data_IF_342920371373
#
_entry.id   IF_342920371373
#
_cell.length_a   1.000
_cell.length_b   1.000
_cell.length_c   1.000
_cell.angle_alpha   90.00
_cell.angle_beta   90.00
_cell.angle_gamma   90.00
#
_symmetry.space_group_name_H-M   'P 1'
#
loop_
_entity.id
_entity.type
_entity.pdbx_description
1 polymer ?
#
# COMPACT_ATOMS: atom_id res chain seq x y z
N UNK A 1 13.93 1.63 -22.60
CA UNK A 1 13.41 2.26 -22.08
C UNK A 1 12.46 2.85 -22.08
N UNK A 2 11.40 2.82 -23.56
CA UNK A 2 10.50 3.30 -23.85
C UNK A 2 9.75 2.97 -24.93
N UNK A 3 9.87 1.30 -24.48
CA UNK A 3 8.39 0.30 -25.14
C UNK A 3 6.99 0.73 -24.72
N UNK A 4 7.07 1.71 -23.53
CA UNK A 4 5.01 1.11 -22.63
C UNK A 4 4.86 2.49 -22.33
N UNK A 5 4.97 3.19 -23.51
CA UNK A 5 4.37 4.65 -23.34
C UNK A 5 3.48 4.70 -24.35
N UNK A 6 2.43 4.49 -24.28
CA UNK A 6 1.31 5.27 -25.85
C UNK A 6 0.78 6.55 -25.63
N UNK A 7 1.30 7.31 -26.62
CA UNK A 7 1.38 8.74 -26.91
C UNK A 7 -0.14 8.72 -27.36
N UNK A 8 -0.61 8.19 -27.85
CA UNK A 8 -2.22 8.76 -27.97
C UNK A 8 -3.08 8.91 -26.87
N UNK A 9 -2.90 8.53 -25.95
CA UNK A 9 -3.99 8.41 -24.42
C UNK A 9 -2.91 8.94 -23.60
N UNK A 10 -1.72 9.33 -23.87
CA UNK A 10 -1.05 10.65 -22.90
C UNK A 10 -1.28 12.11 -23.05
N UNK A 11 -2.07 12.93 -22.41
CA UNK A 11 -2.13 14.27 -22.39
C UNK A 11 -0.96 14.94 -21.64
N UNK A 12 -1.27 16.55 -21.89
CA UNK A 12 -0.36 17.69 -21.01
C UNK A 12 -0.15 17.37 -19.83
N UNK A 13 1.12 16.72 -18.91
CA UNK A 13 1.22 16.68 -17.64
C UNK A 13 0.90 14.77 -17.17
N UNK A 14 0.04 14.30 -18.06
CA UNK A 14 -0.03 12.95 -17.97
C UNK A 14 -0.01 11.92 -18.87
N UNK A 15 1.51 10.99 -18.01
CA UNK A 15 1.88 9.80 -18.98
C UNK A 15 1.00 8.28 -18.87
N UNK A 16 0.52 7.75 -19.93
CA UNK A 16 0.17 6.60 -19.88
C UNK A 16 0.77 5.23 -19.96
N UNK A 17 1.10 4.51 -19.08
CA UNK A 17 2.07 3.59 -19.81
C UNK A 17 0.57 2.10 -19.92
N UNK A 18 1.31 1.62 -21.21
CA UNK A 18 0.43 0.60 -21.39
C UNK A 18 0.43 -0.87 -20.44
N UNK A 19 1.82 -1.14 -20.32
CA UNK A 19 1.94 -2.16 -19.37
C UNK A 19 3.38 -1.31 -18.52
N UNK A 20 3.03 -2.18 -17.10
CA UNK A 20 4.33 -1.77 -15.74
C UNK A 20 4.92 -3.27 -15.89
N UNK A 21 6.58 -3.02 -15.53
CA UNK A 21 6.99 -4.35 -15.14
C UNK A 21 7.85 -4.18 -13.95
N UNK A 22 8.62 -5.22 -13.48
CA UNK A 22 9.66 -4.66 -12.67
C UNK A 22 10.90 -3.71 -13.41
N UNK A 23 11.08 -3.52 -14.26
CA UNK A 23 11.61 -2.26 -15.06
C UNK A 23 11.24 -0.50 -15.58
N UNK A 24 9.63 -1.03 -14.91
CA UNK A 24 9.52 0.53 -15.33
C UNK A 24 9.53 0.89 -13.45
N UNK A 25 10.36 0.57 -12.94
CA UNK A 25 10.53 1.67 -11.68
C UNK A 25 11.42 2.32 -11.72
N UNK A 26 11.26 3.61 -11.36
CA UNK A 26 12.44 4.50 -11.46
C UNK A 26 11.77 6.00 -11.24
N UNK A 27 12.90 6.89 -11.71
CA UNK A 27 12.45 8.30 -11.80
C UNK A 27 11.72 8.49 -13.54
N UNK A 28 10.80 9.35 -12.93
CA UNK A 28 10.09 9.93 -14.47
C UNK A 28 10.15 11.21 -14.19
N UNK A 29 10.98 12.23 -15.34
CA UNK A 29 11.01 13.84 -15.50
C UNK A 29 10.07 14.44 -16.47
N UNK A 30 9.39 15.08 -16.30
CA UNK A 30 8.68 15.87 -17.12
C UNK A 30 9.65 16.77 -17.77
N UNK A 31 9.66 17.22 -18.69
CA UNK A 31 10.77 18.87 -19.00
C UNK A 31 9.98 19.39 -20.15
N UNK A 32 9.01 20.81 -19.89
CA UNK A 32 8.56 21.74 -20.32
C UNK A 32 9.89 23.31 -21.11
N UNK A 33 9.94 22.58 -22.40
CA UNK A 33 11.29 24.26 -22.30
C UNK A 33 10.01 25.26 -23.52
N UNK A 34 9.98 26.16 -23.18
CA UNK A 34 9.91 27.75 -24.37
C UNK A 34 10.73 27.70 -25.04
N UNK A 35 10.27 27.68 -26.38
CA UNK A 35 10.93 27.91 -28.10
C UNK A 35 11.20 29.75 -27.65
N UNK A 36 12.45 30.14 -28.97
CA UNK A 36 12.87 31.51 -28.91
C UNK A 36 11.93 32.50 -28.81
N UNK A 37 11.98 33.65 -28.19
CA UNK A 37 13.80 34.29 -28.05
C UNK A 37 14.23 33.75 -26.61
N UNK A 38 13.65 33.44 -25.36
CA UNK A 38 13.76 33.09 -23.82
C UNK A 38 13.29 31.55 -23.94
N UNK A 39 14.54 30.95 -24.09
CA UNK A 39 15.03 29.24 -23.81
C UNK A 39 14.83 28.88 -22.37
N UNK A 40 13.47 29.04 -21.84
CA UNK A 40 13.22 28.57 -20.60
C UNK A 40 13.05 27.16 -20.28
N UNK A 41 13.20 26.27 -19.26
CA UNK A 41 12.91 25.03 -19.53
C UNK A 41 12.96 24.86 -17.68
N UNK A 42 12.01 24.34 -17.67
CA UNK A 42 11.30 23.78 -16.56
C UNK A 42 10.77 22.47 -16.23
N UNK A 43 11.35 21.62 -15.06
CA UNK A 43 11.31 19.78 -14.90
C UNK A 43 10.44 19.89 -13.76
N UNK A 44 9.82 18.88 -13.67
CA UNK A 44 9.68 18.47 -12.57
C UNK A 44 9.99 16.12 -12.66
N UNK A 45 9.65 16.00 -11.30
CA UNK A 45 10.33 14.83 -11.22
C UNK A 45 9.52 13.81 -9.98
N UNK A 46 9.11 12.88 -10.39
CA UNK A 46 8.06 11.94 -9.52
C UNK A 46 8.76 10.45 -9.89
N UNK A 47 8.72 9.76 -8.63
CA UNK A 47 9.68 8.07 -8.65
C UNK A 47 7.95 7.39 -9.15
N UNK A 48 8.60 6.66 -9.46
CA UNK A 48 7.02 5.53 -9.87
C UNK A 48 8.09 4.34 -9.05
N UNK A 49 6.98 3.66 -8.21
CA UNK A 49 7.49 2.48 -7.26
C UNK A 49 6.63 1.29 -8.33
N UNK A 50 7.18 0.03 -8.28
CA UNK A 50 6.46 -1.33 -8.54
C UNK A 50 6.47 -2.29 -7.34
N UNK A 51 4.99 -2.40 -7.13
CA UNK A 51 4.83 -3.58 -6.42
C UNK A 51 4.20 -5.02 -6.66
N UNK A 52 4.45 -6.16 -6.15
CA UNK A 52 4.44 -7.44 -6.49
C UNK A 52 4.23 -8.06 -5.44
N UNK A 53 3.31 -8.42 -5.27
CA UNK A 53 1.97 -9.17 -4.66
C UNK A 53 2.91 -10.88 -4.65
N UNK A 54 2.35 -11.65 -3.65
CA UNK A 54 3.00 -13.12 -3.80
C UNK A 54 1.44 -13.63 -4.84
N UNK A 55 2.10 -14.49 -5.15
CA UNK A 55 1.01 -15.18 -5.96
C UNK A 55 0.72 -16.43 -5.36
N UNK A 56 1.23 -16.86 -3.82
CA UNK A 56 1.27 -18.14 -3.94
C UNK A 56 1.33 -18.29 -2.15
N UNK A 57 0.51 -18.50 -1.43
CA UNK A 57 -0.17 -18.45 0.30
C UNK A 57 1.20 -18.85 0.99
N UNK A 58 1.68 -18.42 2.11
CA UNK A 58 3.12 -18.79 2.44
C UNK A 58 2.82 -20.02 2.72
N UNK A 59 4.15 -20.87 2.69
CA UNK A 59 4.72 -22.10 3.05
C UNK A 59 4.94 -22.25 4.43
N UNK A 60 4.53 -23.39 5.62
CA UNK A 60 5.16 -24.03 6.75
C UNK A 60 6.09 -25.44 6.07
N UNK A 61 7.70 -25.17 6.96
CA UNK A 61 7.79 -26.29 6.38
C UNK A 61 8.72 -26.59 7.46
N UNK A 62 8.78 -28.22 7.77
CA UNK A 62 9.21 -28.52 9.12
C UNK A 62 8.65 -28.81 10.33
N UNK A 63 7.30 -28.90 9.95
CA UNK A 63 5.74 -29.18 10.71
C UNK A 63 6.02 -30.46 11.00
N UNK A 64 6.16 -31.89 12.06
CA UNK A 64 5.73 -32.25 12.05
C UNK A 64 3.96 -33.04 12.00
N UNK A 65 3.99 -34.24 12.06
CA UNK A 65 2.35 -35.05 12.29
C UNK A 65 1.63 -34.49 13.63
N UNK A 66 2.57 -34.72 14.83
CA UNK A 66 2.18 -34.96 15.72
C UNK A 66 3.49 -33.94 16.67
N UNK A 67 2.80 -33.39 17.65
CA UNK A 67 3.59 -32.91 18.76
C UNK A 67 2.97 -33.50 20.11
N UNK A 68 3.71 -33.63 20.97
CA UNK A 68 3.71 -34.11 22.53
C UNK A 68 3.90 -32.99 23.34
N UNK A 69 3.58 -33.17 24.82
CA UNK A 69 4.05 -32.24 25.53
C UNK A 69 5.80 -32.77 25.86
N UNK A 70 6.34 -31.07 25.72
CA UNK A 70 7.99 -31.90 26.06
C UNK A 70 8.27 -31.66 24.28
N UNK A 71 7.85 -32.24 23.35
CA UNK A 71 8.35 -31.57 21.96
C UNK A 71 8.79 -30.45 21.59
N UNK A 72 9.79 -30.00 20.96
CA UNK A 72 9.85 -28.95 20.46
C UNK A 72 9.56 -28.50 18.76
N UNK A 73 8.84 -27.32 18.67
CA UNK A 73 8.18 -27.28 17.17
C UNK A 73 9.62 -26.19 17.01
N UNK A 74 10.36 -26.37 15.88
CA UNK A 74 11.10 -25.68 14.86
C UNK A 74 10.73 -26.28 13.58
N UNK A 75 9.69 -24.84 13.12
CA UNK A 75 9.02 -24.32 11.67
C UNK A 75 9.77 -23.34 10.88
N UNK A 76 9.72 -23.10 9.83
CA UNK A 76 10.10 -22.32 8.93
C UNK A 76 8.84 -21.34 8.25
N UNK A 77 8.41 -20.54 8.78
CA UNK A 77 7.93 -19.67 7.22
C UNK A 77 8.08 -19.48 6.46
N UNK A 78 7.52 -19.70 5.14
CA UNK A 78 8.54 -19.25 3.47
C UNK A 78 7.19 -18.54 2.97
N UNK A 79 7.26 -16.98 2.30
CA UNK A 79 6.69 -16.49 1.47
C UNK A 79 6.99 -16.92 0.18
N UNK A 80 6.02 -16.33 -0.84
CA UNK A 80 6.02 -16.71 -2.14
C UNK A 80 6.91 -14.78 -2.50
N UNK A 81 7.68 -15.01 -3.35
CA UNK A 81 8.31 -13.81 -4.07
C UNK A 81 7.46 -12.46 -4.54
N UNK A 82 8.00 -11.22 -3.73
CA UNK A 82 7.23 -10.39 -3.37
C UNK A 82 8.19 -9.17 -3.86
N UNK A 83 7.58 -7.90 -3.74
CA UNK A 83 8.00 -6.52 -3.92
C UNK A 83 7.47 -5.19 -3.40
N UNK A 84 7.31 -4.69 -1.83
CA UNK A 84 8.50 -5.39 -1.20
C UNK A 84 8.52 -6.57 -0.52
N UNK A 85 9.73 -7.31 0.44
CA UNK A 85 9.79 -8.20 0.80
C UNK A 85 8.09 -8.35 1.90
N UNK A 86 7.86 -9.41 1.69
CA UNK A 86 6.50 -9.18 2.60
C UNK A 86 7.08 -9.98 4.13
N UNK A 87 6.16 -8.91 5.12
CA UNK A 87 6.52 -9.47 6.64
C UNK A 87 5.82 -10.60 6.98
N UNK A 88 6.28 -11.14 7.77
CA UNK A 88 5.81 -12.99 7.99
C UNK A 88 5.48 -12.51 9.64
N UNK A 89 4.63 -13.48 10.16
CA UNK A 89 3.57 -13.56 11.45
C UNK A 89 3.19 -15.22 11.65
N UNK A 90 3.54 -15.01 13.04
CA UNK A 90 3.02 -16.47 12.99
C UNK A 90 1.74 -16.50 14.24
N UNK A 91 1.02 -17.68 14.28
CA UNK A 91 -0.05 -17.66 15.34
C UNK A 91 -0.36 -19.39 15.81
N UNK A 92 -0.07 -19.38 16.73
CA UNK A 92 -0.44 -20.41 17.84
C UNK A 92 -1.76 -20.10 18.36
N UNK A 93 -2.52 -21.60 17.68
CA UNK A 93 -3.94 -21.74 18.06
C UNK A 93 -4.49 -20.35 18.00
N UNK A 94 -4.38 -19.35 17.14
CA UNK A 94 -5.17 -18.40 16.32
C UNK A 94 -4.75 -17.37 17.35
N UNK A 95 -3.80 -17.26 18.35
CA UNK A 95 -3.15 -15.99 18.71
C UNK A 95 -1.77 -15.57 18.80
N UNK A 96 -1.28 -14.68 18.37
CA UNK A 96 0.00 -14.13 18.07
C UNK A 96 0.93 -14.39 18.46
N UNK A 97 1.99 -15.06 17.60
CA UNK A 97 3.41 -15.74 18.81
C UNK A 97 3.94 -14.48 19.38
N UNK A 98 4.45 -15.21 20.53
CA UNK A 98 5.52 -13.78 21.62
C UNK A 98 6.58 -13.69 21.03
N UNK A 99 7.12 -12.36 20.06
CA UNK A 99 8.36 -12.34 19.84
C UNK A 99 9.93 -13.08 19.58
N UNK A 100 9.67 -13.38 21.23
CA UNK A 100 10.58 -14.12 21.83
C UNK A 100 10.86 -15.39 21.47
N UNK A 101 9.78 -16.18 20.60
CA UNK A 101 9.38 -17.41 19.68
C UNK A 101 9.69 -17.30 18.70
N UNK A 102 9.92 -16.34 17.50
CA UNK A 102 10.70 -16.08 16.41
C UNK A 102 11.38 -16.39 15.98
N UNK A 103 11.89 -16.66 15.29
CA UNK A 103 13.69 -16.40 14.19
C UNK A 103 13.40 -15.66 13.48
N UNK A 104 14.07 -14.12 13.43
CA UNK A 104 14.39 -13.52 11.79
C UNK A 104 15.43 -14.18 11.33
N UNK A 105 14.95 -14.86 10.03
CA UNK A 105 15.56 -14.75 8.82
C UNK A 105 16.33 -13.74 7.58
N UNK A 106 17.33 -13.36 7.47
CA UNK A 106 17.43 -12.41 6.10
C UNK A 106 16.85 -13.06 4.53
N UNK A 107 16.25 -12.41 3.98
CA UNK A 107 15.45 -12.23 2.82
C UNK A 107 16.06 -12.97 1.96
N UNK A 108 15.71 -13.59 0.92
CA UNK A 108 16.26 -14.08 -0.06
C UNK A 108 16.28 -12.93 -1.25
N UNK A 109 16.82 -13.05 -2.09
CA UNK A 109 16.96 -12.05 -2.96
C UNK A 109 17.01 -12.83 -4.26
N UNK A 110 15.76 -12.71 -4.91
CA UNK A 110 15.83 -13.26 -6.50
C UNK A 110 16.61 -12.13 -7.65
N UNK A 111 17.10 -13.08 -8.55
CA UNK A 111 17.82 -12.56 -9.71
C UNK A 111 16.84 -11.20 -10.70
N UNK A 112 15.55 -11.41 -10.62
CA UNK A 112 14.50 -10.78 -11.02
C UNK A 112 14.14 -9.23 -9.88
N UNK A 113 14.89 -9.13 -8.81
CA UNK A 113 14.40 -8.57 -7.83
C UNK A 113 13.42 -8.26 -6.97
N UNK A 114 12.69 -9.25 -7.25
CA UNK A 114 12.03 -10.20 -5.96
C UNK A 114 12.34 -10.93 -4.79
N UNK A 115 11.74 -10.53 -3.76
CA UNK A 115 12.32 -10.84 -2.54
C UNK A 115 11.50 -12.27 -1.63
N UNK A 116 12.04 -13.32 -0.91
CA UNK A 116 11.53 -14.01 -0.53
C UNK A 116 11.70 -13.58 1.31
N UNK A 117 10.89 -13.91 2.43
CA UNK A 117 10.84 -13.73 3.37
C UNK A 117 10.88 -14.92 4.19
N UNK A 118 11.58 -15.32 5.01
CA UNK A 118 11.55 -16.38 5.99
C UNK A 118 11.43 -16.10 7.51
N UNK A 119 11.08 -16.80 8.01
CA UNK A 119 10.67 -16.69 9.77
C UNK A 119 10.29 -17.83 10.10
N UNK A 120 10.59 -18.24 11.46
CA UNK A 120 11.31 -19.33 11.95
C UNK A 120 10.08 -18.85 13.46
N UNK A 121 9.73 -20.55 13.67
CA UNK A 121 9.28 -20.04 15.43
C UNK A 121 9.76 -21.54 15.62
N UNK A 122 10.46 -21.10 17.01
CA UNK A 122 10.82 -22.25 18.28
C UNK A 122 10.06 -22.19 19.34
N UNK A 123 9.36 -23.46 19.85
CA UNK A 123 9.36 -23.57 21.62
C UNK A 123 9.02 -24.76 21.75
N UNK A 124 9.12 -25.17 23.33
CA UNK A 124 8.89 -26.57 23.80
C UNK A 124 7.54 -26.31 24.07
N UNK A 125 6.63 -27.08 23.68
CA UNK A 125 5.26 -27.36 23.97
C UNK A 125 5.09 -27.86 24.97
N UNK A 126 4.52 -27.22 25.72
CA UNK A 126 3.37 -26.97 27.28
C UNK A 126 1.82 -27.24 27.09
N UNK A 127 1.63 -28.50 28.07
CA UNK A 127 0.22 -28.47 28.55
C UNK A 127 -1.10 -27.73 28.00
N UNK A 128 -0.57 -26.36 28.33
CA UNK A 128 -1.59 -25.08 28.00
C UNK A 128 -1.40 -24.95 26.17
N UNK A 129 -0.59 -25.18 25.67
CA UNK A 129 -1.08 -25.04 23.87
C UNK A 129 -1.54 -26.35 23.78
N UNK A 130 -1.71 -27.18 24.25
CA UNK A 130 -2.65 -28.15 23.43
C UNK A 130 -4.33 -28.11 23.90
N UNK A 131 -5.34 -27.72 22.37
CA UNK A 131 -6.35 -27.48 22.38
C UNK A 131 -7.34 -28.70 22.99
N UNK A 132 -8.53 -28.67 23.28
CA UNK A 132 -9.43 -29.96 23.31
C UNK A 132 -9.22 -30.67 22.42
N UNK A 133 -8.93 -32.14 22.61
CA UNK A 133 -7.97 -32.80 21.29
C UNK A 133 -6.76 -33.42 21.16
N UNK A 134 -6.03 -32.70 22.23
CA UNK A 134 -4.18 -32.59 22.13
C UNK A 134 -3.91 -32.30 21.07
N UNK A 135 -4.22 -31.04 20.05
CA UNK A 135 -4.28 -30.82 19.05
C UNK A 135 -3.15 -29.60 19.11
N UNK A 136 -2.27 -28.67 18.25
CA UNK A 136 -1.74 -27.60 18.47
C UNK A 136 -1.74 -27.13 16.77
N UNK A 137 -2.31 -25.65 16.40
CA UNK A 137 -2.30 -25.08 15.31
C UNK A 137 -2.18 -24.05 15.04
N UNK A 138 -0.83 -24.11 13.87
CA UNK A 138 0.00 -22.93 13.07
C UNK A 138 -0.42 -22.79 12.20
N UNK A 139 0.01 -21.26 12.36
CA UNK A 139 -0.65 -20.93 10.62
C UNK A 139 0.47 -18.97 11.05
N UNK A 140 0.64 -18.99 9.42
CA UNK A 140 1.76 -18.07 9.27
C UNK A 140 0.67 -16.92 8.30
N UNK A 141 1.18 -15.45 8.36
CA UNK A 141 0.56 -14.96 7.53
C UNK A 141 2.06 -13.98 6.82
N UNK A 142 1.75 -13.72 5.56
CA UNK A 142 2.36 -12.75 5.06
C UNK A 142 1.71 -11.80 4.45
N UNK A 143 1.90 -10.22 4.45
CA UNK A 143 1.49 -8.76 4.48
C UNK A 143 2.91 -8.17 3.99
N UNK A 144 1.89 -7.22 2.77
CA UNK A 144 2.74 -6.59 1.44
C UNK A 144 1.83 -5.22 1.88
N UNK A 145 2.80 -4.61 2.32
CA UNK A 145 2.01 -2.97 2.07
C UNK A 145 2.56 -2.14 0.87
N UNK A 146 1.48 -1.58 0.35
CA UNK A 146 1.77 -0.66 -0.65
C UNK A 146 1.23 0.80 -0.32
N UNK A 147 2.69 1.66 -0.62
CA UNK A 147 2.33 3.06 -0.11
C UNK A 147 2.47 3.79 -1.68
N UNK A 148 1.79 4.50 -1.47
CA UNK A 148 1.46 6.04 -2.49
C UNK A 148 1.24 7.12 -1.99
N UNK A 149 1.58 8.26 -2.74
CA UNK A 149 1.40 9.41 -2.17
C UNK A 149 1.65 10.22 -3.28
N UNK A 150 1.15 11.06 -3.00
CA UNK A 150 0.35 12.77 -4.15
C UNK A 150 0.55 13.65 -3.29
N UNK A 151 0.52 14.66 -3.88
CA UNK A 151 0.48 16.08 -3.47
C UNK A 151 -0.09 17.14 -4.48
N UNK A 152 -1.00 18.08 -3.68
CA UNK A 152 -1.46 19.26 -3.84
C UNK A 152 -0.21 20.11 -4.77
N UNK A 153 -0.98 21.15 -5.73
CA UNK A 153 0.21 22.08 -6.22
C UNK A 153 0.12 22.94 -5.34
N UNK A 154 1.55 23.62 -5.43
CA UNK A 154 2.04 24.35 -4.16
C UNK A 154 1.37 25.68 -4.15
N UNK A 155 0.71 26.00 -3.15
CA UNK A 155 -0.10 27.66 -2.82
C UNK A 155 1.22 28.37 -2.10
N UNK A 156 1.71 29.26 -2.98
CA UNK A 156 2.24 30.23 -2.52
C UNK A 156 1.15 31.74 -2.30
N UNK A 157 1.72 31.83 -0.78
CA UNK A 157 1.10 33.08 -0.06
C UNK A 157 1.90 34.31 0.04
N UNK A 158 1.40 35.30 -0.16
CA UNK A 158 2.28 36.59 0.01
C UNK A 158 1.75 37.80 -0.74
N UNK A 159 2.79 39.16 -1.01
CA UNK A 159 2.16 40.19 -0.85
C UNK A 159 2.47 40.75 -2.68
N UNK A 160 3.19 39.47 -3.48
CA UNK A 160 3.66 39.38 -4.72
C UNK A 160 2.90 38.44 -6.08
N UNK A 161 1.72 38.84 -5.69
CA UNK A 161 0.87 37.46 -6.73
C UNK A 161 0.58 39.11 -7.45
N UNK A 162 0.89 39.60 -8.57
CA UNK A 162 1.11 40.81 -9.83
C UNK A 162 0.70 39.43 -11.68
N UNK A 163 0.28 38.57 -11.36
CA UNK A 163 -0.43 38.01 -12.50
C UNK A 163 -1.65 38.13 -12.87
N UNK A 164 -1.62 38.82 -14.42
CA UNK A 164 -3.06 38.77 -14.87
C UNK A 164 -3.30 37.64 -15.27
N UNK A 165 -4.21 36.30 -14.49
CA UNK A 165 -5.49 35.69 -14.63
C UNK A 165 -6.85 36.63 -14.23
N UNK A 166 -8.17 36.50 -15.10
CA UNK A 166 -9.10 37.33 -15.03
C UNK A 166 -9.83 36.36 -13.42
N UNK A 167 -9.94 36.89 -12.25
CA UNK A 167 -10.99 36.44 -11.16
C UNK A 167 -11.73 35.74 -11.86
N UNK A 168 -11.89 34.57 -12.18
CA UNK A 168 -13.24 33.20 -11.83
C UNK A 168 -12.73 33.01 -10.38
N UNK A 169 -14.13 33.17 -9.77
CA UNK A 169 -14.35 32.41 -8.55
C UNK A 169 -13.70 30.73 -8.62
N UNK A 170 -12.19 30.74 -8.33
CA UNK A 170 -11.87 29.22 -7.76
C UNK A 170 -10.60 29.67 -7.35
N UNK A 171 -10.28 29.45 -5.86
CA UNK A 171 -9.62 28.95 -5.17
C UNK A 171 -9.80 27.09 -5.12
N UNK A 172 -10.03 26.33 -6.66
CA UNK A 172 -9.88 25.09 -6.59
C UNK A 172 -8.91 24.83 -7.92
N UNK A 173 -8.15 24.47 -6.99
CA UNK A 173 -7.13 23.61 -8.23
C UNK A 173 -7.37 22.16 -8.49
N UNK A 174 -8.10 22.04 -9.31
CA UNK A 174 -8.59 20.81 -10.11
C UNK A 174 -7.66 20.04 -10.23
N UNK A 175 -6.69 19.65 -9.43
CA UNK A 175 -5.49 18.56 -9.71
C UNK A 175 -6.38 17.03 -9.13
N UNK A 176 -6.42 16.64 -10.58
CA UNK A 176 -7.46 15.02 -10.97
C UNK A 176 -6.74 14.22 -10.16
N UNK A 177 -5.70 13.92 -9.97
CA UNK A 177 -4.91 13.19 -9.22
C UNK A 177 -4.26 13.49 -7.55
N UNK A 178 -4.50 14.60 -6.86
CA UNK A 178 -4.13 15.22 -5.53
C UNK A 178 -4.89 15.54 -4.89
N UNK A 179 -4.68 16.08 -3.79
CA UNK A 179 -5.75 16.17 -2.81
C UNK A 179 -5.35 17.80 -3.07
N UNK A 180 -7.24 18.17 -3.07
CA UNK A 180 -7.55 19.35 -3.33
C UNK A 180 -7.46 19.77 -1.95
N UNK A 181 -6.86 21.37 -2.13
CA UNK A 181 -6.65 22.46 -1.11
C UNK A 181 -7.90 23.59 -1.32
N UNK A 182 -8.66 24.23 -0.53
CA UNK A 182 -9.89 24.83 -0.16
C UNK A 182 -9.72 26.07 0.86
N UNK A 183 -10.44 27.05 0.95
CA UNK A 183 -10.25 28.01 1.86
C UNK A 183 -8.88 28.87 1.60
N UNK A 184 -8.76 30.13 3.07
CA UNK A 184 -8.23 30.94 2.81
C UNK A 184 -8.22 32.09 1.84
N UNK A 185 -6.90 32.40 1.79
CA UNK A 185 -6.84 34.01 0.68
C UNK A 185 -5.36 33.98 0.36
N UNK A 186 -5.79 35.10 -0.89
CA UNK A 186 -4.49 35.13 -1.71
C UNK A 186 -2.84 35.57 -0.89
N UNK A 187 -3.32 36.42 0.33
CA UNK A 187 -2.76 37.21 0.90
C UNK A 187 -2.43 37.24 2.03
N UNK A 188 -1.56 37.29 2.56
CA UNK A 188 -1.54 37.32 4.54
C UNK A 188 -0.63 38.34 5.26
N UNK A 189 -0.77 38.58 6.24
CA UNK A 189 -0.03 39.77 7.16
C UNK A 189 0.65 38.38 8.09
N UNK A 190 1.76 38.59 8.74
CA UNK A 190 2.47 38.15 9.97
C UNK A 190 1.07 38.67 10.59
N UNK A 191 0.82 37.45 11.69
CA UNK A 191 -0.07 37.36 12.84
C UNK A 191 -1.38 36.94 12.54
N UNK A 192 -2.04 36.76 11.23
CA UNK A 192 -2.69 36.27 10.57
C UNK A 192 -3.03 35.17 10.54
N UNK A 193 -4.29 34.37 10.62
CA UNK A 193 -4.52 33.23 10.58
C UNK A 193 -4.16 32.66 9.08
N UNK A 194 -3.79 31.34 8.64
CA UNK A 194 -3.72 30.31 7.60
C UNK A 194 -5.19 29.50 8.37
N UNK A 195 -6.36 29.48 6.98
CA UNK A 195 -7.14 28.49 7.37
C UNK A 195 -7.48 27.83 5.91
N UNK A 196 -7.10 26.82 6.08
CA UNK A 196 -7.19 26.23 4.97
C UNK A 196 -7.52 24.88 5.03
N UNK A 197 -8.37 23.95 4.41
CA UNK A 197 -8.84 22.46 4.19
C UNK A 197 -8.29 21.72 3.00
N UNK A 198 -7.50 20.65 3.35
CA UNK A 198 -7.15 19.68 2.31
C UNK A 198 -8.50 18.59 2.32
N UNK A 199 -8.68 18.07 1.22
CA UNK A 199 -9.25 17.04 1.08
C UNK A 199 -9.14 15.96 -0.10
N UNK A 200 -9.02 14.39 0.62
CA UNK A 200 -8.71 13.36 -0.71
C UNK A 200 -9.29 13.61 -1.41
N UNK A 201 -8.61 12.23 -2.53
CA UNK A 201 -9.69 11.98 -3.50
C UNK A 201 -10.57 11.00 -2.57
N UNK A 202 -11.22 9.98 -3.51
CA UNK A 202 -12.18 8.84 -3.09
C UNK A 202 -11.29 7.55 -2.88
N UNK A 203 -10.98 6.87 -1.59
CA UNK A 203 -10.58 5.58 -2.03
C UNK A 203 -10.75 4.71 -1.25
N UNK A 204 -10.29 3.11 -0.49
CA UNK A 204 -10.31 2.86 -0.03
C UNK A 204 -8.79 2.17 0.62
N UNK A 205 -8.32 1.90 1.66
CA UNK A 205 -9.08 2.76 2.60
C UNK A 205 -9.08 4.88 2.73
N UNK A 206 -9.32 5.42 3.03
CA UNK A 206 -9.09 6.94 3.47
C UNK A 206 -7.70 6.71 3.38
N UNK A 207 -7.06 8.01 2.26
CA UNK A 207 -5.58 8.31 2.15
C UNK A 207 -5.64 9.23 3.35
N UNK A 208 -4.29 9.06 4.47
CA UNK A 208 -3.38 9.88 5.61
C UNK A 208 -3.51 11.47 4.77
N UNK A 209 -3.71 12.28 5.30
CA UNK A 209 -3.41 13.71 4.64
C UNK A 209 -2.65 14.18 5.74
N UNK A 210 -1.50 15.14 5.10
CA UNK A 210 -0.22 16.01 6.12
C UNK A 210 0.22 17.25 5.31
N UNK A 211 -0.05 18.47 6.38
CA UNK A 211 0.64 19.49 5.53
C UNK A 211 1.95 19.77 5.78
N UNK A 212 2.52 20.37 4.95
CA UNK A 212 4.00 20.80 4.68
C UNK A 212 4.19 22.43 4.81
N UNK A 213 4.38 23.58 5.73
CA UNK A 213 5.40 24.02 5.43
C UNK A 213 6.67 24.59 5.22
N UNK A 214 7.08 25.10 3.88
CA UNK A 214 8.33 25.30 3.54
C UNK A 214 8.80 24.42 3.19
N UNK A 215 8.08 23.07 3.14
CA UNK A 215 8.86 22.06 2.70
C UNK A 215 8.83 20.84 4.06
N UNK A 216 8.48 21.74 5.01
CA UNK A 216 8.27 21.11 6.55
C UNK A 216 7.24 20.80 6.93
N UNK A 217 7.22 19.55 7.47
CA UNK A 217 5.91 18.96 8.58
C UNK A 217 5.43 20.01 9.30
N UNK A 218 4.15 20.57 8.81
CA UNK A 218 3.26 20.89 10.01
C UNK A 218 3.20 20.46 11.41
N UNK A 219 3.22 21.02 12.31
CA UNK A 219 3.01 20.56 13.57
C UNK A 219 1.74 20.05 13.89
N UNK A 220 1.39 19.29 14.39
CA UNK A 220 0.09 18.44 14.84
C UNK A 220 -1.01 18.96 15.97
N UNK A 221 -0.28 20.39 16.21
CA UNK A 221 -1.18 21.49 17.36
C UNK A 221 -1.59 22.82 16.43
N UNK A 222 -1.49 22.56 15.07
CA UNK A 222 -1.71 23.29 14.49
C UNK A 222 -2.66 23.14 13.09
N UNK A 223 -3.06 21.29 13.06
CA UNK A 223 -3.40 20.82 12.12
C UNK A 223 -4.79 20.53 12.79
N UNK A 224 -6.29 20.47 12.07
CA UNK A 224 -7.68 19.95 12.64
C UNK A 224 -7.93 18.81 11.61
N UNK A 225 -8.13 17.55 12.61
CA UNK A 225 -8.45 16.19 11.98
C UNK A 225 -9.85 15.80 12.24
N UNK A 226 -10.58 16.43 10.86
CA UNK A 226 -11.84 15.52 10.44
C UNK A 226 -12.24 14.45 10.57
N UNK A 227 -12.98 13.93 10.98
CA UNK A 227 -13.67 12.48 10.80
C UNK A 227 -13.52 12.16 8.95
N UNK A 228 -13.70 11.18 8.54
CA UNK A 228 -13.63 10.49 7.55
C UNK A 228 -14.68 10.12 6.65
N UNK A 229 -14.96 10.93 6.04
CA UNK A 229 -16.46 10.61 5.65
C UNK A 229 -16.07 9.41 4.41
N UNK A 230 -17.59 8.73 4.85
CA UNK A 230 -17.69 7.31 3.92
C UNK A 230 -19.14 7.81 3.09
N UNK A 231 -19.12 7.48 1.75
CA UNK A 231 -19.29 7.60 0.56
C UNK A 231 -20.71 6.26 0.14
N UNK A 232 -21.91 6.44 -0.45
CA UNK A 232 -22.41 5.32 -0.58
C UNK A 232 -21.97 4.28 -1.15
N UNK A 233 -21.21 3.96 -2.03
CA UNK A 233 -20.58 3.35 -2.63
C UNK A 233 -19.34 2.41 -2.02
N UNK A 234 -19.11 2.92 -0.59
CA UNK A 234 -18.76 2.51 0.26
C UNK A 234 -16.56 3.15 0.36
N UNK A 235 -16.55 4.52 -0.33
CA UNK A 235 -15.30 4.62 -0.82
C UNK A 235 -15.27 5.82 0.05
N UNK A 236 -14.41 6.13 0.66
CA UNK A 236 -13.82 6.98 1.73
C UNK A 236 -12.94 8.64 1.04
N UNK A 237 -13.54 9.86 1.85
CA UNK A 237 -12.56 10.82 1.61
C UNK A 237 -11.98 11.41 3.02
N UNK A 238 -10.58 11.30 3.37
CA UNK A 238 -10.25 12.29 4.60
C UNK A 238 -10.50 13.70 4.43
N UNK A 239 -10.16 14.40 5.21
CA UNK A 239 -10.12 15.86 5.19
C UNK A 239 -9.19 16.02 6.78
N UNK A 240 -7.91 17.23 6.41
CA UNK A 240 -7.64 17.77 6.88
C UNK A 240 -7.67 19.07 6.85
N UNK A 241 -7.59 19.99 8.15
CA UNK A 241 -7.63 21.48 8.48
C UNK A 241 -6.32 21.99 8.76
N UNK A 242 -5.96 23.29 8.77
CA UNK A 242 -4.71 23.73 9.15
C UNK A 242 -5.13 25.03 9.57
N UNK A 243 -4.98 25.14 11.11
CA UNK A 243 -4.92 26.54 11.17
C UNK A 243 -3.80 27.09 12.41
N UNK A 244 -3.11 27.75 11.16
CA UNK A 244 -1.97 28.13 11.87
C UNK A 244 -1.77 29.53 11.44
N UNK A 245 -1.42 30.17 13.06
CA UNK A 245 -0.72 32.02 12.60
C UNK A 245 0.10 32.11 11.89
N UNK A 246 0.39 33.00 10.75
CA UNK A 246 1.73 33.51 10.40
C UNK A 246 2.99 34.05 11.45
N UNK A 247 3.81 33.77 11.24
CA UNK A 247 4.96 34.40 12.36
C UNK A 247 6.14 34.46 10.99
N UNK A 248 7.32 35.19 11.50
CA UNK A 248 8.24 35.93 10.20
C UNK A 248 9.17 34.96 9.86
N UNK A 249 9.23 34.14 11.08
CA UNK A 249 10.43 32.61 11.10
C UNK A 249 9.23 31.60 10.05
N UNK A 250 7.70 32.31 9.35
CA UNK A 250 7.21 31.01 8.47
C UNK A 250 7.56 31.58 7.04
N UNK A 251 8.39 33.10 6.70
CA UNK A 251 8.17 33.51 5.56
C UNK A 251 9.42 33.16 5.02
N UNK A 252 9.67 32.82 3.79
CA UNK A 252 10.85 32.74 2.81
C UNK A 252 11.61 34.06 2.88
N UNK A 253 13.22 34.48 1.91
CA UNK A 253 13.20 35.33 1.72
C UNK A 253 12.57 36.24 0.74
N UNK A 254 11.71 35.68 -0.50
CA UNK A 254 10.35 36.50 -0.71
C UNK A 254 9.04 36.85 0.19
N UNK A 255 9.47 37.20 1.44
CA UNK A 255 8.17 37.23 1.91
C UNK A 255 7.32 36.35 1.70
N UNK A 256 7.19 35.31 1.77
CA UNK A 256 6.02 34.33 1.04
C UNK A 256 5.92 33.16 1.67
N UNK A 257 5.03 32.33 1.68
CA UNK A 257 4.30 30.97 2.61
C UNK A 257 3.95 29.52 1.30
N UNK A 258 5.03 29.35 1.82
CA UNK A 258 4.80 27.59 0.27
C UNK A 258 4.17 26.68 1.56
N UNK A 259 3.02 26.57 0.45
CA UNK A 259 2.02 25.22 1.31
C UNK A 259 1.31 24.44 0.54
N UNK A 260 1.63 22.96 1.07
CA UNK A 260 1.87 22.11 0.21
C UNK A 260 1.16 20.64 0.90
N UNK A 261 -0.32 20.20 0.48
CA UNK A 261 -1.21 19.13 1.44
C UNK A 261 -0.57 17.51 0.73
N UNK A 262 -0.12 17.08 1.58
CA UNK A 262 0.30 15.33 0.82
C UNK A 262 -0.69 14.15 1.44
N UNK A 263 -1.40 13.42 0.36
CA UNK A 263 -2.28 12.37 0.49
C UNK A 263 -1.54 11.21 0.42
N UNK A 264 -1.35 10.54 1.43
CA UNK A 264 -0.66 9.18 1.64
C UNK A 264 -1.72 7.87 1.73
N UNK A 265 -1.77 7.18 0.73
CA UNK A 265 -2.53 6.16 0.37
C UNK A 265 -1.83 4.44 1.07
N UNK A 266 -2.38 4.17 2.02
CA UNK A 266 -1.14 2.72 2.39
C UNK A 266 -2.44 1.67 2.46
N UNK A 267 -1.86 0.67 1.40
CA UNK A 267 -2.89 -0.76 1.46
C UNK A 267 -2.02 -1.68 2.02
N UNK A 268 -2.87 -2.57 3.35
CA UNK A 268 -1.90 -3.93 3.49
C UNK A 268 -2.78 -4.98 2.83
N UNK A 269 -2.40 -5.81 2.32
CA UNK A 269 -2.20 -6.54 1.79
C UNK A 269 -2.10 -7.85 2.30
N UNK A 270 -3.03 -8.97 2.56
CA UNK A 270 -2.20 -9.88 3.70
C UNK A 270 -2.99 -11.50 2.68
N UNK A 271 -1.95 -12.75 2.89
CA UNK A 271 -1.53 -13.82 2.36
C UNK A 271 -1.64 -14.71 3.50
N UNK A 272 -2.22 -15.71 3.16
CA UNK A 272 -2.20 -16.65 4.41
C UNK A 272 -1.79 -18.44 4.36
N UNK A 273 -1.02 -18.96 5.03
CA UNK A 273 -1.01 -20.38 5.12
C UNK A 273 -2.41 -21.18 5.30
N UNK A 274 -1.99 -22.36 4.89
CA UNK A 274 -3.10 -23.24 5.07
C UNK A 274 -2.89 -23.47 6.57
N UNK A 275 -4.28 -23.40 7.18
CA UNK A 275 -4.05 -24.11 9.00
C UNK A 275 -3.08 -25.45 9.17
N UNK A 276 -2.50 -25.43 9.48
CA UNK A 276 -1.69 -27.18 10.00
C UNK A 276 -2.02 -27.41 11.31
N UNK A 277 -3.17 -27.67 11.97
CA UNK A 277 -3.71 -28.64 13.08
C UNK A 277 -2.84 -29.85 12.98
N UNK A 278 -2.20 -30.07 13.90
CA UNK A 278 -1.02 -30.56 14.62
C UNK A 278 -1.44 -32.11 15.57
N UNK A 279 -2.52 -32.93 15.34
CA UNK A 279 -2.91 -33.52 16.58
C UNK A 279 -4.22 -34.47 17.12
N UNK A 280 -4.60 -35.15 17.24
CA UNK A 280 -5.79 -35.74 17.89
C UNK A 280 -6.27 -36.53 17.46
N UNK A 281 -5.93 -38.47 17.79
CA UNK A 281 -6.52 -39.59 17.51
C UNK A 281 -6.67 -40.13 19.07
N UNK A 282 -8.12 -39.79 19.62
CA UNK A 282 -8.21 -40.23 21.04
C UNK A 282 -8.24 -42.01 20.89
N UNK A 283 -6.85 -42.69 21.70
CA UNK A 283 -6.76 -44.04 21.38
C UNK A 283 -8.02 -43.98 22.91
N UNK A 284 -8.92 -44.20 22.71
CA UNK A 284 -9.99 -45.16 23.52
C UNK A 284 -10.14 -46.59 23.07
N UNK A 285 -9.64 -47.17 24.41
CA UNK A 285 -9.68 -48.71 24.25
C UNK A 285 -11.46 -48.82 23.82
N UNK A 286 -11.94 -49.25 22.64
CA UNK A 286 -12.82 -49.49 22.33
C UNK A 286 -13.07 -49.66 21.24
N UNK A 287 -12.80 -51.15 21.07
CA UNK A 287 -14.14 -52.25 19.47
C UNK A 287 -13.79 -51.46 18.08
N UNK A 288 -13.23 -51.65 17.32
CA UNK A 288 -12.98 -51.15 15.43
C UNK A 288 -13.94 -52.36 15.14
N UNK A 289 -14.86 -50.75 14.20
CA UNK A 289 -15.22 -51.18 13.12
C UNK A 289 -14.20 -50.50 12.16
N UNK A 290 -13.46 -51.48 10.82
CA UNK A 290 -13.37 -50.94 10.02
C UNK A 290 -13.96 -50.10 8.81
N UNK A 291 -14.14 -49.04 8.56
CA UNK A 291 -14.77 -48.37 7.40
C UNK A 291 -13.89 -48.30 6.41
N UNK A 292 -13.43 -49.46 5.03
CA UNK A 292 -13.11 -49.24 3.92
C UNK A 292 -13.59 -48.10 2.86
N UNK A 293 -13.04 -46.97 3.10
CA UNK A 293 -13.23 -46.13 2.57
C UNK A 293 -11.38 -45.95 1.62
N UNK A 294 -11.64 -46.95 0.29
CA UNK A 294 -10.94 -46.97 -0.67
C UNK A 294 -10.63 -45.71 -1.38
N UNK A 295 -9.36 -45.92 -1.65
CA UNK A 295 -8.89 -44.54 -2.79
C UNK A 295 -9.04 -44.94 -4.14
N UNK A 296 -9.63 -44.47 -4.62
CA UNK A 296 -10.63 -44.45 -6.35
C UNK A 296 -9.22 -44.02 -6.91
N UNK A 297 -7.91 -44.47 -7.13
CA UNK A 297 -6.97 -44.15 -8.13
C UNK A 297 -7.83 -44.29 -9.91
N UNK A 298 -8.24 -43.61 -10.41
CA UNK A 298 -8.13 -42.88 -12.13
C UNK A 298 -7.03 -42.64 -12.43
N UNK A 299 -6.53 -43.37 -12.71
CA UNK A 299 -5.60 -43.04 -14.12
C UNK A 299 -6.30 -43.33 -15.15
N UNK A 300 -6.57 -42.09 -16.32
CA UNK A 300 -6.54 -42.62 -17.85
C UNK A 300 -5.97 -41.42 -18.27
N UNK A 301 -6.07 -41.06 -19.11
CA UNK A 301 -5.15 -40.30 -20.36
C UNK A 301 -5.32 -40.80 -21.56
N UNK A 302 -5.89 -38.95 -22.20
CA UNK A 302 -5.41 -38.81 -23.38
C UNK A 302 -6.62 -37.46 -23.91
N UNK A 303 -5.46 -36.60 -23.95
CA UNK A 303 -5.53 -35.54 -25.23
C UNK A 303 -6.90 -35.17 -25.55
N UNK A 304 -6.65 -33.52 -25.08
CA UNK A 304 -7.21 -32.53 -26.11
C UNK A 304 -6.17 -31.36 -26.18
N UNK A 305 -5.38 -31.15 -26.92
CA UNK A 305 -4.80 -29.95 -26.94
C UNK A 305 -6.02 -28.34 -26.84
N UNK A 306 -6.48 -27.82 -25.87
CA UNK A 306 -6.86 -26.58 -26.51
C UNK A 306 -5.84 -25.40 -25.79
N UNK A 307 -4.98 -24.83 -26.65
CA UNK A 307 -4.29 -23.69 -26.25
C UNK A 307 -5.49 -22.34 -25.50
N UNK A 308 -5.28 -22.24 -24.15
CA UNK A 308 -5.84 -21.17 -23.24
C UNK A 308 -5.32 -19.84 -23.09
N UNK A 309 -5.29 -18.91 -23.76
CA UNK A 309 -4.72 -17.60 -23.59
C UNK A 309 -5.16 -17.04 -22.38
N UNK A 310 -4.69 -17.43 -21.16
CA UNK A 310 -5.49 -16.62 -19.98
C UNK A 310 -5.00 -15.43 -19.58
N UNK A 311 -6.04 -14.35 -19.76
CA UNK A 311 -5.25 -12.68 -19.66
C UNK A 311 -4.96 -12.30 -18.49
N UNK A 312 -4.28 -11.70 -18.30
CA UNK A 312 -3.82 -10.87 -17.19
C UNK A 312 -5.13 -10.41 -16.59
N UNK A 313 -5.41 -10.34 -15.46
CA UNK A 313 -6.64 -9.22 -14.86
C UNK A 313 -5.34 -7.86 -14.67
N UNK A 314 -5.86 -7.45 -15.49
CA UNK A 314 -5.75 -5.31 -15.02
C UNK A 314 -6.73 -5.33 -14.29
N UNK A 315 -7.00 -4.62 -13.51
CA UNK A 315 -7.97 -3.88 -12.95
C UNK A 315 -8.11 -2.42 -12.96
N UNK A 316 -8.47 -1.86 -14.14
CA UNK A 316 -9.29 -0.54 -14.92
C UNK A 316 -10.13 -0.37 -14.68
N UNK A 317 -10.28 0.31 -13.64
CA UNK A 317 -11.64 0.91 -12.77
C UNK A 317 -11.68 2.52 -14.39
N UNK A 318 -12.57 2.04 -15.45
CA UNK A 318 -13.03 3.29 -15.58
C UNK A 318 -14.81 4.05 -15.57
N UNK A 319 -14.84 5.04 -14.58
CA UNK A 319 -16.46 5.36 -15.26
C UNK A 319 -15.72 6.69 -16.15
N UNK A 320 -16.72 5.97 -17.55
CA UNK A 320 -16.87 7.04 -18.28
C UNK A 320 -18.29 7.61 -18.13
N UNK A 321 -18.50 9.24 -17.26
CA UNK A 321 -19.73 9.64 -17.75
C UNK A 321 -19.27 10.55 -18.56
N UNK A 322 -20.20 10.29 -20.27
CA UNK A 322 -20.49 11.79 -21.12
C UNK A 322 -21.57 12.31 -20.02
N UNK A 323 -21.26 13.63 -20.63
CA UNK A 323 -22.14 14.64 -20.86
C UNK A 323 -21.47 15.61 -21.68
N UNK A 324 -22.77 16.32 -22.93
CA UNK A 324 -22.31 16.99 -23.98
C UNK A 324 -21.88 18.95 -23.14
#
# INVERSE_FOLDING_TARGET
MGHHRELQKSVQGHVYLTKTDLDTEGVYRCEASAESPTFQTVEAEKHLKVFVIPQEDPEIIGSQSRYEVGDYVNVTCKSGPSKPAAVLKWYINGKEAAPGLEISYPTIDHANGLQTSLLGLWFMVKPKDLFQGGAITLKCTATVSQTYSTSSEELIVGEKFVGTVPIMNTLTVITKDGPLITGGESQYRVGEILNFNCSSTKSRPAPTLHWYLNEELVDDHSVIQYPTTLYPDGEEVSVLGLRLKVQPAHLDSNEEVRLKCTATLSRVINVRSDERTVGGNHRNSGLQVAENYGKVSERNRSSSKLSACFIVQVAVLFTIVAFL
#
